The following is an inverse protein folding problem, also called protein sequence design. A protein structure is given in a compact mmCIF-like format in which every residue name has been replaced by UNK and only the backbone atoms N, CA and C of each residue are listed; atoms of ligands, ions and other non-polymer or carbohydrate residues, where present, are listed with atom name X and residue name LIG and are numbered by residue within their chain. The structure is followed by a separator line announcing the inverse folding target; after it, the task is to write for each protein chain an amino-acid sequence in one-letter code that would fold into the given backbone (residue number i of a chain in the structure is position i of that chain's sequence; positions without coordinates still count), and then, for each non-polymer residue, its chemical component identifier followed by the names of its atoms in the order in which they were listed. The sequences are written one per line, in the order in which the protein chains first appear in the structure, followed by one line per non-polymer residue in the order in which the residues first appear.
data_IF_947913987256
#
_entry.id   IF_947913987256
#
_cell.length_a   1.000
_cell.length_b   1.000
_cell.length_c   1.000
_cell.angle_alpha   90.00
_cell.angle_beta   90.00
_cell.angle_gamma   90.00
#
_symmetry.space_group_name_H-M   'P 1'
#
loop_
_entity.id
_entity.type
_entity.pdbx_description
1 polymer ?
#
# COMPACT_ATOMS: atom_id res chain seq x y z
N UNK A 1 27.14 -8.60 -10.31
CA UNK A 1 27.62 -8.99 -8.90
C UNK A 1 25.91 -8.72 -8.06
N UNK A 2 25.47 -7.35 -8.39
CA UNK A 2 24.67 -6.67 -7.62
C UNK A 2 23.48 -7.89 -8.02
N UNK A 3 23.14 -8.45 -8.47
CA UNK A 3 21.94 -9.24 -9.36
C UNK A 3 22.29 -10.07 -7.74
N UNK A 4 23.24 -11.18 -7.62
CA UNK A 4 23.59 -11.97 -7.32
C UNK A 4 22.74 -11.50 -5.27
N UNK A 5 24.11 -10.46 -5.05
CA UNK A 5 23.83 -10.20 -4.06
C UNK A 5 22.34 -9.56 -3.56
N UNK A 6 21.44 -9.09 -4.33
CA UNK A 6 19.85 -9.02 -3.95
C UNK A 6 19.49 -9.94 -4.02
N UNK A 7 19.73 -11.31 -4.49
CA UNK A 7 18.99 -12.47 -4.18
C UNK A 7 19.38 -13.09 -3.27
N UNK A 8 20.76 -12.94 -2.71
CA UNK A 8 20.75 -13.39 -1.66
C UNK A 8 20.32 -12.73 -0.42
N UNK A 9 20.18 -11.24 -0.29
CA UNK A 9 19.50 -10.90 0.36
C UNK A 9 17.96 -11.49 0.59
N UNK A 10 17.16 -11.45 -0.25
CA UNK A 10 15.94 -11.92 -0.74
C UNK A 10 15.71 -13.12 0.01
N UNK A 11 16.65 -14.23 -0.58
CA UNK A 11 16.87 -15.51 0.27
C UNK A 11 16.68 -15.11 1.76
N UNK A 12 17.98 -14.63 2.26
CA UNK A 12 17.58 -14.27 3.60
C UNK A 12 16.43 -13.90 4.45
N UNK A 13 15.76 -13.05 3.91
CA UNK A 13 14.36 -12.23 4.14
C UNK A 13 13.70 -13.33 4.38
N UNK A 14 13.24 -14.11 3.30
CA UNK A 14 12.28 -15.16 2.85
C UNK A 14 12.41 -16.40 3.88
N UNK A 15 13.34 -16.85 4.11
CA UNK A 15 13.40 -17.77 4.87
C UNK A 15 13.63 -17.48 6.23
N UNK A 16 14.02 -15.89 6.90
CA UNK A 16 14.23 -15.76 7.84
C UNK A 16 12.98 -15.43 8.35
N UNK A 17 11.81 -14.79 7.69
CA UNK A 17 10.38 -14.44 7.72
C UNK A 17 9.18 -15.64 7.79
N UNK A 18 9.77 -16.55 7.07
CA UNK A 18 9.18 -18.22 7.45
C UNK A 18 9.42 -19.36 8.65
N UNK A 19 10.67 -19.10 9.14
CA UNK A 19 11.14 -18.95 10.53
C UNK A 19 10.50 -18.52 11.28
N UNK A 20 10.20 -17.58 11.16
CA UNK A 20 9.75 -16.28 12.61
C UNK A 20 8.16 -16.98 12.27
N UNK A 21 7.42 -17.01 11.08
CA UNK A 21 6.36 -17.28 11.02
C UNK A 21 5.85 -19.21 11.34
N UNK A 22 6.64 -19.78 11.46
CA UNK A 22 6.65 -20.92 11.98
C UNK A 22 7.04 -20.69 13.22
N UNK A 23 7.22 -19.75 14.13
CA UNK A 23 7.11 -19.88 15.53
C UNK A 23 6.32 -18.48 16.27
N UNK A 24 5.66 -18.24 15.08
CA UNK A 24 4.62 -16.80 15.94
C UNK A 24 3.48 -17.70 16.79
N UNK A 25 3.22 -16.30 18.01
CA UNK A 25 2.00 -17.16 18.77
C UNK A 25 0.38 -16.41 18.35
N UNK A 26 1.00 -15.59 17.88
CA UNK A 26 -0.27 -14.91 17.75
C UNK A 26 -0.41 -14.34 16.19
N UNK A 27 -1.73 -14.59 15.70
CA UNK A 27 -2.44 -14.01 14.07
C UNK A 27 -1.82 -12.86 13.46
N UNK A 28 -1.74 -12.21 14.62
CA UNK A 28 -1.24 -10.85 13.86
C UNK A 28 0.13 -10.42 13.29
N UNK A 29 0.95 -11.20 14.32
CA UNK A 29 2.09 -11.43 13.89
C UNK A 29 2.86 -12.46 12.84
N UNK A 30 1.96 -13.86 13.45
CA UNK A 30 2.35 -14.83 11.44
C UNK A 30 1.78 -14.29 10.63
N UNK A 31 0.83 -13.48 10.22
CA UNK A 31 0.29 -12.90 8.99
C UNK A 31 1.50 -11.61 8.56
N UNK A 32 1.72 -10.93 9.43
CA UNK A 32 3.13 -9.96 8.82
C UNK A 32 4.26 -10.91 8.93
N UNK A 33 4.51 -11.81 9.27
CA UNK A 33 6.38 -12.87 9.07
C UNK A 33 5.76 -13.79 7.68
N UNK A 34 4.39 -13.91 7.37
CA UNK A 34 4.00 -14.62 6.45
C UNK A 34 3.56 -12.94 5.26
N UNK A 35 3.49 -12.27 4.93
CA UNK A 35 3.30 -11.32 4.00
C UNK A 35 4.81 -10.76 3.47
N UNK A 36 5.37 -10.85 4.39
CA UNK A 36 7.03 -10.26 4.30
C UNK A 36 7.52 -11.16 3.86
N UNK A 37 7.66 -12.78 3.81
CA UNK A 37 8.40 -14.02 3.19
C UNK A 37 7.92 -13.68 1.59
N UNK A 38 6.39 -13.94 1.17
CA UNK A 38 5.90 -13.82 0.38
C UNK A 38 6.32 -12.66 -0.45
N UNK A 39 6.32 -11.86 -0.15
CA UNK A 39 6.86 -10.17 -0.89
C UNK A 39 8.27 -10.75 -0.65
N UNK A 40 9.14 -10.69 -0.13
CA UNK A 40 10.96 -11.03 -0.25
C UNK A 40 10.86 -12.05 -1.52
N UNK A 41 10.03 -13.43 -1.63
CA UNK A 41 10.17 -14.65 -2.38
C UNK A 41 9.73 -13.82 -3.88
N UNK A 42 8.62 -13.20 -3.82
CA UNK A 42 8.18 -12.58 -5.06
C UNK A 42 9.25 -11.80 -5.64
N UNK A 43 9.94 -10.90 -5.09
CA UNK A 43 10.91 -10.03 -5.48
C UNK A 43 12.56 -11.05 -5.86
N UNK A 44 12.98 -11.84 -5.37
CA UNK A 44 13.48 -13.17 -5.55
C UNK A 44 13.31 -13.79 -6.59
N UNK A 45 12.34 -14.17 -6.97
CA UNK A 45 12.07 -14.64 -8.41
C UNK A 45 11.71 -13.72 -9.44
N UNK A 46 11.16 -12.52 -9.18
CA UNK A 46 11.54 -11.00 -9.94
C UNK A 46 13.19 -10.90 -10.68
N UNK A 47 13.61 -10.86 -9.48
CA UNK A 47 14.69 -10.88 -9.66
C UNK A 47 16.06 -11.64 -10.58
N UNK A 48 15.48 -13.09 -9.84
CA UNK A 48 16.40 -14.35 -10.86
C UNK A 48 15.71 -14.15 -12.09
N UNK A 49 14.56 -13.83 -12.39
CA UNK A 49 14.14 -13.84 -13.97
C UNK A 49 14.85 -12.71 -14.80
N UNK A 50 15.03 -11.36 -14.10
CA UNK A 50 15.55 -10.18 -14.64
C UNK A 50 17.32 -10.57 -14.86
N UNK A 51 17.71 -12.09 -14.58
CA UNK A 51 19.07 -12.19 -14.69
C UNK A 51 19.27 -12.23 -16.10
N UNK A 52 20.25 -11.36 -16.85
CA UNK A 52 20.99 -11.42 -17.99
C UNK A 52 19.97 -10.94 -19.05
N UNK A 53 18.83 -10.70 -18.68
CA UNK A 53 18.40 -9.85 -19.85
C UNK A 53 18.96 -8.33 -19.80
N UNK A 54 19.24 -7.56 -21.20
CA UNK A 54 20.29 -6.61 -21.69
C UNK A 54 19.18 -5.28 -20.96
N UNK A 55 19.74 -3.95 -20.64
CA UNK A 55 19.48 -3.66 -20.62
C UNK A 55 18.63 -2.38 -21.30
N UNK A 56 17.31 -2.22 -21.23
CA UNK A 56 16.00 -1.38 -22.13
C UNK A 56 16.97 -0.51 -22.33
N UNK A 57 16.89 0.25 -23.09
CA UNK A 57 17.15 2.11 -23.27
C UNK A 57 16.07 2.97 -22.13
N UNK A 58 16.50 3.92 -21.49
CA UNK A 58 16.29 4.62 -20.30
C UNK A 58 14.51 5.19 -21.10
N UNK A 59 13.69 5.03 -20.58
CA UNK A 59 12.26 5.41 -20.64
C UNK A 59 12.18 7.20 -21.17
N UNK A 60 11.34 7.58 -22.07
CA UNK A 60 11.56 9.38 -21.92
C UNK A 60 10.24 9.72 -21.56
N UNK A 61 10.05 10.99 -20.91
CA UNK A 61 9.05 11.60 -20.51
C UNK A 61 8.68 11.19 -19.29
N UNK A 62 7.38 11.89 -18.60
CA UNK A 62 7.33 11.84 -17.68
C UNK A 62 6.57 10.54 -17.31
N UNK A 63 6.25 9.81 -15.75
CA UNK A 63 5.88 8.63 -15.35
C UNK A 63 4.17 9.00 -14.91
N UNK A 64 3.43 9.17 -15.91
CA UNK A 64 1.78 9.86 -15.67
C UNK A 64 1.23 8.94 -14.80
N UNK A 65 1.59 7.32 -15.35
CA UNK A 65 0.27 6.80 -15.35
C UNK A 65 -0.03 5.68 -13.63
N UNK A 66 1.33 6.02 -13.28
CA UNK A 66 0.93 5.95 -11.17
C UNK A 66 0.04 7.07 -10.88
N UNK A 67 0.13 8.44 -11.32
CA UNK A 67 -0.56 9.78 -11.02
C UNK A 67 -2.08 9.34 -11.39
N UNK A 68 -2.29 9.25 -12.61
CA UNK A 68 -3.51 8.97 -13.27
C UNK A 68 -4.72 7.45 -12.32
N UNK A 69 -3.99 6.73 -11.90
CA UNK A 69 -4.12 5.50 -10.90
C UNK A 69 -4.45 6.07 -9.36
N UNK A 70 -3.19 7.14 -9.30
CA UNK A 70 -3.57 7.78 -7.52
C UNK A 70 -4.46 8.83 -7.84
N UNK A 71 -5.12 9.33 -8.79
CA UNK A 71 -5.84 10.30 -8.73
C UNK A 71 -7.29 9.60 -8.95
N UNK A 72 -7.42 8.58 -9.18
CA UNK A 72 -8.91 7.79 -9.02
C UNK A 72 -8.80 7.36 -7.41
N UNK A 73 -7.82 6.91 -7.31
CA UNK A 73 -7.91 6.28 -6.09
C UNK A 73 -8.08 7.35 -5.08
N UNK A 74 -7.51 8.28 -4.97
CA UNK A 74 -7.81 9.53 -3.81
C UNK A 74 -9.44 9.98 -4.05
N UNK A 75 -9.94 10.12 -5.11
CA UNK A 75 -11.35 9.90 -5.04
C UNK A 75 -12.35 9.52 -4.74
N UNK A 76 -11.69 7.91 -5.05
CA UNK A 76 -12.57 6.83 -4.05
C UNK A 76 -12.25 6.83 -2.93
N UNK A 77 -10.96 7.19 -2.73
CA UNK A 77 -11.06 6.92 -0.47
C UNK A 77 -11.75 8.22 -0.41
N UNK A 78 -12.29 9.40 -1.07
CA UNK A 78 -12.56 10.39 -0.88
C UNK A 78 -13.85 10.02 -0.25
N UNK A 79 -14.53 9.15 -1.09
CA UNK A 79 -16.18 8.71 -1.24
C UNK A 79 -15.89 7.94 0.11
N UNK A 80 -15.14 7.07 -0.36
CA UNK A 80 -15.17 5.73 0.88
C UNK A 80 -15.38 6.13 2.32
N UNK A 81 -14.26 7.00 2.75
CA UNK A 81 -13.94 8.15 4.13
C UNK A 81 -14.77 9.13 4.50
N UNK A 82 -15.46 9.53 3.68
CA UNK A 82 -16.75 10.60 4.00
C UNK A 82 -17.84 9.81 4.12
N UNK A 83 -18.03 8.86 2.97
CA UNK A 83 -19.38 8.17 3.48
C UNK A 83 -19.61 7.72 4.72
N UNK A 84 -18.24 6.97 5.50
CA UNK A 84 -18.08 5.88 6.43
C UNK A 84 -18.54 7.24 7.68
N UNK A 85 -18.23 8.71 7.26
CA UNK A 85 -18.33 9.91 8.71
C UNK A 85 -19.25 10.36 8.55
N UNK A 86 -19.93 10.14 7.31
CA UNK A 86 -21.78 10.79 7.41
C UNK A 86 -22.57 9.19 7.76
N UNK A 87 -21.99 8.06 7.53
CA UNK A 87 -22.88 7.02 8.83
C UNK A 87 -23.01 7.30 10.34
N UNK A 88 -21.45 7.45 10.55
CA UNK A 88 -20.97 7.78 11.96
C UNK A 88 -21.55 9.14 12.27
N UNK A 89 -21.46 10.09 11.44
CA UNK A 89 -22.75 11.16 12.34
C UNK A 89 -24.18 10.61 12.65
N UNK A 90 -24.84 10.33 11.71
CA UNK A 90 -25.89 9.62 11.88
C UNK A 90 -25.99 8.62 13.32
N UNK A 91 -24.85 7.70 13.55
CA UNK A 91 -25.13 7.07 14.36
C UNK A 91 -24.94 7.69 16.27
N UNK A 92 -24.69 9.04 15.62
CA UNK A 92 -24.66 9.81 17.30
C UNK A 92 -26.02 10.89 17.23
N UNK A 93 -26.26 10.92 15.68
CA UNK A 93 -27.95 11.31 16.26
C UNK A 93 -29.00 10.54 16.49
N UNK A 94 -28.98 9.28 16.09
CA UNK A 94 -29.86 8.38 15.95
C UNK A 94 -28.92 7.01 16.50
N UNK A 95 -28.49 6.63 17.66
CA UNK A 95 -28.13 5.80 18.80
C UNK A 95 -28.71 4.13 17.73
N UNK A 96 -29.84 3.92 17.62
CA UNK A 96 -30.73 2.83 17.22
C UNK A 96 -29.36 2.30 15.68
N UNK A 97 -29.02 3.18 15.32
CA UNK A 97 -28.13 2.90 13.80
C UNK A 97 -26.90 2.02 14.12
N UNK A 98 -26.29 1.77 15.99
CA UNK A 98 -25.45 0.81 16.12
C UNK A 98 -26.53 -0.54 16.54
N UNK A 99 -26.17 -1.36 15.44
CA UNK A 99 -27.28 -2.24 15.11
C UNK A 99 -26.61 -3.61 16.61
N UNK A 100 -27.28 -4.32 17.27
CA UNK A 100 -26.85 -4.93 18.26
C UNK A 100 -26.36 -6.45 17.30
N UNK A 101 -26.55 -6.69 16.35
CA UNK A 101 -26.25 -7.83 15.63
C UNK A 101 -25.06 -7.95 14.74
N UNK A 102 -23.98 -6.05 14.57
CA UNK A 102 -23.30 -5.83 14.12
C UNK A 102 -22.33 -5.57 14.67
N UNK A 103 -22.11 -6.08 15.88
CA UNK A 103 -21.87 -5.40 17.18
C UNK A 103 -20.22 -5.88 17.16
N UNK A 104 -18.91 -4.93 17.23
CA UNK A 104 -17.79 -5.26 17.13
C UNK A 104 -17.33 -4.83 15.30
N UNK A 105 -18.31 -4.44 14.07
CA UNK A 105 -17.88 -4.02 12.79
C UNK A 105 -18.80 -2.74 12.53
N UNK A 106 -19.95 -2.84 12.94
CA UNK A 106 -20.40 -1.30 12.62
C UNK A 106 -20.50 -0.66 13.99
N UNK A 107 -20.10 -1.20 14.89
CA UNK A 107 -20.42 -0.44 15.95
C UNK A 107 -19.40 1.65 15.67
N UNK A 108 -20.21 2.69 16.46
CA UNK A 108 -19.51 3.66 16.00
C UNK A 108 -17.83 3.54 16.42
N UNK A 109 -17.65 2.83 17.83
CA UNK A 109 -16.20 2.75 18.40
C UNK A 109 -15.45 2.63 17.88
N UNK A 110 -15.61 1.29 16.22
CA UNK A 110 -15.04 1.11 15.37
C UNK A 110 -14.78 1.66 14.30
N UNK A 111 -15.90 2.04 14.16
CA UNK A 111 -16.19 3.39 12.72
C UNK A 111 -15.27 4.32 12.59
N UNK A 112 -15.11 4.88 13.76
CA UNK A 112 -14.67 5.92 13.79
C UNK A 112 -13.43 6.08 13.74
N UNK A 113 -12.27 5.37 14.15
CA UNK A 113 -10.85 5.03 13.81
C UNK A 113 -10.59 4.96 12.38
N UNK A 114 -12.03 3.74 11.82
CA UNK A 114 -11.94 3.60 10.02
C UNK A 114 -11.98 4.96 9.65
N UNK A 115 -12.92 5.69 9.61
CA UNK A 115 -13.08 6.86 9.24
C UNK A 115 -12.04 7.43 9.14
N UNK A 116 -11.97 7.94 9.97
CA UNK A 116 -10.23 8.75 10.26
C UNK A 116 -8.83 8.34 9.49
N UNK A 117 -8.85 7.09 9.62
CA UNK A 117 -7.75 6.81 8.91
C UNK A 117 -7.89 6.60 7.80
N UNK A 118 -9.13 6.09 6.78
CA UNK A 118 -9.74 6.36 5.31
C UNK A 118 -9.89 7.56 4.88
N UNK A 119 -9.75 8.65 5.73
CA UNK A 119 -9.75 10.13 5.26
C UNK A 119 -8.61 10.75 5.09
N UNK A 120 -7.70 10.03 6.50
CA UNK A 120 -6.26 10.65 6.77
C UNK A 120 -5.51 10.06 5.74
N UNK A 121 -5.35 8.59 6.15
CA UNK A 121 -4.00 8.12 5.52
C UNK A 121 -4.66 7.43 3.64
N UNK A 122 -5.66 6.75 3.38
CA UNK A 122 -6.62 6.47 2.23
C UNK A 122 -6.85 7.75 1.49
N UNK A 123 -7.12 8.92 1.40
CA UNK A 123 -7.79 9.71 0.50
C UNK A 123 -6.45 10.78 0.93
N UNK A 124 -6.21 11.87 2.08
CA UNK A 124 -4.92 12.10 2.04
C UNK A 124 -3.67 11.74 1.75
N UNK A 125 -3.14 10.84 1.98
CA UNK A 125 -1.66 10.17 1.77
C UNK A 125 -1.63 9.45 0.29
N UNK A 126 -2.87 9.08 -0.26
CA UNK A 126 -3.08 8.64 -1.36
C UNK A 126 -2.79 9.97 -2.18
N UNK A 127 -3.36 11.13 -2.24
CA UNK A 127 -3.51 12.56 -2.59
C UNK A 127 -2.30 13.01 -3.10
N UNK A 128 -1.43 12.75 -1.38
CA UNK A 128 0.36 13.58 -1.16
C UNK A 128 0.85 12.64 -2.12
N UNK A 129 0.82 11.15 -1.76
CA UNK A 129 1.73 10.31 -2.59
C UNK A 129 1.66 10.95 -4.33
N UNK A 130 0.34 10.97 -4.90
CA UNK A 130 -0.39 11.72 -6.44
C UNK A 130 0.38 12.38 -6.33
N UNK A 131 0.10 13.68 -6.04
CA UNK A 131 0.47 15.16 -6.07
C UNK A 131 1.95 15.13 -5.99
N UNK A 132 2.83 14.55 -4.89
CA UNK A 132 4.33 14.16 -4.95
C UNK A 132 4.97 14.37 -6.05
N UNK A 133 4.70 12.87 -5.99
CA UNK A 133 4.79 12.00 -7.55
C UNK A 133 4.45 13.03 -9.30
N UNK A 134 3.68 13.84 -9.54
CA UNK A 134 3.65 15.13 -10.68
C UNK A 134 4.32 15.82 -10.38
N UNK A 135 4.63 16.44 -8.96
CA UNK A 135 4.85 17.74 -9.09
C UNK A 135 6.44 17.44 -8.70
N UNK A 136 7.23 16.94 -8.24
CA UNK A 136 8.64 16.59 -8.08
C UNK A 136 9.18 16.42 -9.75
N UNK A 137 8.40 15.57 -10.78
CA UNK A 137 9.01 15.57 -11.97
C UNK A 137 8.87 16.81 -12.82
N UNK A 138 8.09 17.82 -12.65
CA UNK A 138 7.65 18.56 -13.56
C UNK A 138 8.35 19.66 -13.23
N UNK A 139 8.84 20.20 -11.79
CA UNK A 139 9.50 21.41 -11.14
C UNK A 139 10.97 20.86 -11.65
N UNK A 140 11.67 19.26 -11.83
CA UNK A 140 13.07 19.06 -11.74
C UNK A 140 13.20 18.71 -13.48
N UNK A 141 11.87 18.67 -14.03
CA UNK A 141 12.55 18.90 -15.60
C UNK A 141 12.56 17.12 -15.59
N UNK A 142 12.95 15.68 -14.89
CA UNK A 142 13.46 14.67 -15.04
C UNK A 142 11.92 13.66 -14.60
N UNK A 143 12.21 12.43 -15.45
CA UNK A 143 11.19 11.35 -14.78
C UNK A 143 11.35 10.82 -13.49
N UNK A 144 10.30 10.28 -12.94
CA UNK A 144 10.39 9.51 -11.41
C UNK A 144 11.68 8.04 -11.26
N UNK A 145 12.21 8.40 -10.28
CA UNK A 145 13.55 7.91 -10.07
C UNK A 145 13.01 6.23 -10.08
N UNK A 146 14.17 5.49 -10.40
CA UNK A 146 13.78 3.94 -9.68
C UNK A 146 13.16 2.63 -10.55
N UNK A 147 12.64 3.27 -11.87
CA UNK A 147 11.90 2.46 -12.73
C UNK A 147 10.32 2.40 -12.09
N UNK A 148 10.47 1.15 -11.82
CA UNK A 148 9.26 0.54 -11.15
C UNK A 148 8.96 0.87 -9.58
N UNK A 149 9.60 1.15 -8.88
CA UNK A 149 9.80 2.18 -7.47
C UNK A 149 8.55 2.81 -7.48
N UNK A 150 8.30 3.82 -7.94
CA UNK A 150 6.75 4.63 -7.91
C UNK A 150 5.88 3.64 -8.16
N UNK A 151 5.26 2.61 -8.61
CA UNK A 151 4.39 1.68 -8.64
C UNK A 151 4.52 0.69 -7.41
N UNK A 152 5.78 0.66 -6.76
CA UNK A 152 6.02 -0.34 -5.85
C UNK A 152 5.73 0.78 -4.56
N UNK A 153 5.77 1.41 -4.58
CA UNK A 153 5.26 2.61 -3.18
C UNK A 153 3.90 2.35 -3.08
N UNK A 154 3.41 2.72 -4.29
CA UNK A 154 1.85 3.18 -4.87
C UNK A 154 1.27 2.13 -4.45
N UNK A 155 1.21 0.67 -4.67
CA UNK A 155 0.38 -0.22 -4.17
C UNK A 155 1.03 -1.01 -3.27
N UNK A 156 1.95 -0.70 -2.39
CA UNK A 156 2.55 -1.08 -1.25
C UNK A 156 1.59 0.02 -0.15
N UNK A 157 1.42 1.19 -0.67
CA UNK A 157 0.32 2.06 -0.14
C UNK A 157 -0.74 1.67 0.26
N UNK A 158 -1.63 1.05 -1.14
CA UNK A 158 -3.17 0.47 -1.08
C UNK A 158 -2.84 -0.17 -0.18
N UNK A 159 -1.91 -1.38 -0.34
CA UNK A 159 -2.12 -2.47 0.78
C UNK A 159 -1.84 -2.39 2.39
N UNK A 160 -1.34 -1.15 2.58
CA UNK A 160 -1.34 -0.83 3.96
C UNK A 160 -2.65 0.32 4.15
N UNK A 161 -3.64 0.51 3.53
CA UNK A 161 -4.41 1.10 3.67
C UNK A 161 -5.72 -0.15 4.04
N UNK A 162 -5.52 -1.53 3.27
CA UNK A 162 -6.45 -2.78 3.60
C UNK A 162 -6.51 -3.14 4.69
#
# INVERSE_FOLDING_TARGET
MWGYIKLLIFAVIAITAGYIANNARDLAYLVSAIEVAVVAGIFFIFTAKGMGEPKTAPETGYMDDVIRVGAILTVFWAVVGFTVGVWIAFQLAYPELNFAWADGYLNFGRLRPLHTSAVIFAFGGTGLITTSFYVVQRTSGARMFGGNLAWFVFWGYQLFIL
#
